data_IF_570362345243
#
_entry.id   IF_570362345243
#
_cell.length_a   1.000
_cell.length_b   1.000
_cell.length_c   1.000
_cell.angle_alpha   90.00
_cell.angle_beta   90.00
_cell.angle_gamma   90.00
#
_symmetry.space_group_name_H-M   'P 1'
#
loop_
_entity.id
_entity.type
_entity.pdbx_description
1 polymer ?
#
# COMPACT_ATOMS: atom_id res chain seq x y z
N UNK A 1 -7.35 13.29 -12.93
CA UNK A 1 -7.50 13.30 -11.60
C UNK A 1 -7.62 11.54 -11.30
N UNK A 2 -6.71 10.77 -10.24
CA UNK A 2 -6.93 9.87 -10.07
C UNK A 2 -7.95 9.44 -9.11
N UNK A 3 -9.31 8.60 -8.85
CA UNK A 3 -10.05 8.36 -7.89
C UNK A 3 -9.07 7.68 -6.85
N UNK A 4 -9.87 7.76 -5.54
CA UNK A 4 -9.30 7.09 -3.91
C UNK A 4 -8.80 5.75 -4.57
N UNK A 5 -9.21 4.78 -5.40
CA UNK A 5 -8.97 3.33 -5.48
C UNK A 5 -8.11 3.48 -6.24
N UNK A 6 -7.76 4.16 -7.70
CA UNK A 6 -6.87 4.27 -8.15
C UNK A 6 -5.55 4.47 -7.73
N UNK A 7 -5.34 5.79 -6.75
CA UNK A 7 -4.38 6.02 -6.05
C UNK A 7 -3.91 5.02 -5.18
N UNK A 8 -5.18 4.24 -4.58
CA UNK A 8 -4.47 2.76 -3.98
C UNK A 8 -3.47 1.81 -4.84
N UNK A 9 -4.31 1.31 -5.76
CA UNK A 9 -3.62 0.63 -7.16
C UNK A 9 -2.63 1.38 -7.43
N UNK A 10 -1.79 2.80 -7.34
CA UNK A 10 -1.08 2.95 -7.81
C UNK A 10 0.25 2.90 -6.84
N UNK A 11 -0.10 3.15 -5.13
CA UNK A 11 0.86 3.15 -4.93
C UNK A 11 1.46 1.58 -4.16
N UNK A 12 0.54 0.74 -4.38
CA UNK A 12 0.47 -0.82 -4.49
C UNK A 12 1.29 -1.13 -5.75
N UNK A 13 1.31 -0.71 -6.55
CA UNK A 13 1.85 -0.85 -8.19
C UNK A 13 3.41 -0.11 -7.72
N UNK A 14 4.06 1.03 -7.09
CA UNK A 14 5.21 1.31 -6.92
C UNK A 14 5.50 0.73 -6.02
N UNK A 15 4.94 0.33 -4.77
CA UNK A 15 5.60 -0.74 -4.22
C UNK A 15 6.52 -1.79 -4.68
N UNK A 16 5.64 -2.37 -5.12
CA UNK A 16 5.94 -3.13 -5.95
C UNK A 16 7.57 -2.99 -6.64
N UNK A 17 7.39 -2.14 -7.94
CA UNK A 17 8.28 -1.67 -8.68
C UNK A 17 9.29 -1.60 -8.07
N UNK A 18 9.35 -0.64 -6.08
CA UNK A 18 10.32 -0.76 -5.30
C UNK A 18 11.27 -2.08 -4.73
N UNK A 19 10.27 -2.90 -4.67
CA UNK A 19 10.59 -4.01 -4.19
C UNK A 19 11.79 -5.04 -5.05
N UNK A 20 10.97 -5.14 -6.30
CA UNK A 20 11.97 -5.17 -7.63
C UNK A 20 13.51 -5.32 -7.49
N UNK A 21 13.48 -3.61 -7.69
CA UNK A 21 15.04 -3.07 -7.42
C UNK A 21 15.69 -3.32 -6.11
N UNK A 22 15.17 -3.81 -5.04
CA UNK A 22 15.26 -4.38 -3.60
C UNK A 22 15.66 -2.61 -3.20
N UNK A 23 14.69 -1.57 -3.14
CA UNK A 23 14.72 -0.38 -3.22
C UNK A 23 13.63 -0.42 -1.36
N UNK A 24 14.05 -1.42 -0.41
CA UNK A 24 12.97 -1.76 1.04
C UNK A 24 12.24 -0.77 0.97
N UNK A 25 13.62 0.57 1.75
CA UNK A 25 13.10 1.45 2.40
C UNK A 25 11.31 2.61 1.60
N UNK A 26 12.04 3.02 0.12
CA UNK A 26 11.04 3.31 -0.47
C UNK A 26 9.55 2.30 -0.71
N UNK A 27 10.21 1.22 -0.41
CA UNK A 27 8.53 0.23 -0.89
C UNK A 27 7.80 0.97 0.40
N UNK A 28 8.55 0.53 1.81
CA UNK A 28 7.93 0.85 3.16
C UNK A 28 7.07 2.09 2.94
N UNK A 29 7.67 3.43 2.31
CA UNK A 29 7.12 4.85 1.92
C UNK A 29 5.60 4.17 1.38
N UNK A 30 6.07 3.38 0.50
CA UNK A 30 4.56 3.53 -0.72
C UNK A 30 3.64 2.70 0.21
N UNK A 31 4.06 1.25 0.83
CA UNK A 31 3.15 1.02 1.60
C UNK A 31 2.39 1.27 2.74
N UNK A 32 2.98 2.68 3.21
CA UNK A 32 2.45 3.29 4.69
C UNK A 32 1.58 4.29 3.54
N UNK A 33 2.06 4.51 2.41
CA UNK A 33 0.49 5.30 1.55
C UNK A 33 -0.56 4.42 1.02
N UNK A 34 -0.06 3.10 0.29
CA UNK A 34 -1.45 2.46 0.42
C UNK A 34 -2.21 2.06 1.24
N UNK A 35 -1.41 1.51 2.73
CA UNK A 35 -2.40 1.34 3.54
C UNK A 35 -3.14 1.88 3.95
N UNK A 36 -2.69 3.67 4.41
CA UNK A 36 -3.58 4.84 4.93
C UNK A 36 -4.95 5.06 3.42
N UNK A 37 -4.46 4.44 1.99
CA UNK A 37 -5.73 4.50 1.36
C UNK A 37 -6.67 3.83 1.78
N UNK A 38 -5.89 2.58 1.82
CA UNK A 38 -6.91 1.12 2.07
C UNK A 38 -7.80 1.29 3.15
N UNK A 39 -7.46 1.95 4.17
CA UNK A 39 -7.72 2.04 5.25
C UNK A 39 -9.26 2.75 5.36
N UNK A 40 -8.75 4.42 4.43
CA UNK A 40 -9.76 5.68 3.98
C UNK A 40 -11.18 4.45 3.39
N UNK A 41 -10.70 3.74 2.57
CA UNK A 41 -11.66 3.09 1.56
C UNK A 41 -12.48 2.06 2.14
N UNK A 42 -11.97 1.22 3.62
CA UNK A 42 -12.01 0.33 4.38
C UNK A 42 -12.10 -0.75 3.60
N UNK A 43 -10.74 -1.02 2.95
CA UNK A 43 -10.21 -2.24 2.42
C UNK A 43 -8.92 -2.95 4.20
N UNK A 44 -9.82 -3.05 4.92
CA UNK A 44 -9.05 -3.14 6.23
C UNK A 44 -7.72 -4.86 5.77
N UNK A 45 -8.04 -5.56 5.10
CA UNK A 45 -7.38 -6.36 5.01
C UNK A 45 -5.89 -6.37 4.01
N UNK A 46 -6.11 -5.06 3.25
CA UNK A 46 -4.98 -4.73 2.20
C UNK A 46 -4.32 -3.69 3.21
N UNK A 47 -5.10 -2.50 4.06
CA UNK A 47 -4.50 -2.19 4.90
C UNK A 47 -3.30 -2.70 6.23
N UNK A 48 -4.01 -3.91 6.25
CA UNK A 48 -3.15 -4.88 7.36
C UNK A 48 -2.14 -5.39 6.99
N UNK A 49 -2.10 -6.02 5.37
CA UNK A 49 -1.24 -6.51 5.18
C UNK A 49 -0.04 -5.57 4.80
N UNK A 50 -0.38 -4.50 4.24
CA UNK A 50 0.83 -3.47 4.27
C UNK A 50 1.59 -3.44 5.42
N UNK A 51 0.75 -3.23 6.50
CA UNK A 51 1.37 -3.40 8.17
C UNK A 51 2.17 -4.47 8.20
N UNK A 52 1.77 -5.61 7.69
CA UNK A 52 2.49 -6.74 8.49
C UNK A 52 3.89 -7.20 7.20
N UNK A 53 3.69 -6.75 6.53
CA UNK A 53 4.81 -6.44 5.75
C UNK A 53 5.91 -5.45 5.58
N UNK A 54 5.63 -4.33 5.78
CA UNK A 54 6.67 -3.29 6.96
C UNK A 54 7.02 -3.80 8.20
N UNK A 55 6.54 -4.69 8.84
CA UNK A 55 6.87 -4.71 10.06
C UNK A 55 7.47 -6.08 9.88
N UNK A 56 7.33 -6.82 8.88
CA UNK A 56 8.74 -7.74 8.29
C UNK A 56 9.88 -7.31 8.10
N UNK A 57 9.81 -6.45 7.05
CA UNK A 57 11.26 -5.63 6.95
C UNK A 57 11.71 -4.98 8.20
N UNK A 58 11.09 -3.85 9.07
CA UNK A 58 11.68 -2.87 9.48
C UNK A 58 10.68 -3.02 10.89
N UNK A 59 11.41 -3.90 11.38
CA UNK A 59 10.67 -4.30 13.30
C UNK A 59 10.67 -3.02 14.01
N UNK A 60 11.27 -2.55 14.20
CA UNK A 60 11.21 -0.90 14.68
C UNK A 60 10.36 0.02 14.16
N UNK A 61 9.73 -0.41 13.05
CA UNK A 61 8.61 1.04 12.60
C UNK A 61 7.46 1.04 13.73
N UNK A 62 7.29 2.41 13.58
CA UNK A 62 5.87 2.86 14.80
C UNK A 62 4.92 2.31 14.70
N UNK A 63 4.75 1.72 13.31
CA UNK A 63 3.37 1.00 13.16
C UNK A 63 3.55 -0.61 14.13
N UNK A 64 4.43 -0.82 15.02
CA UNK A 64 4.48 -2.03 15.98
C UNK A 64 3.76 -1.65 16.89
N UNK A 65 3.69 0.06 17.34
CA UNK A 65 2.66 0.36 18.69
C UNK A 65 1.18 -0.21 18.23
N UNK A 66 0.62 -0.12 17.37
CA UNK A 66 -0.83 -0.24 16.72
C UNK A 66 -1.26 -1.59 16.71
N UNK A 67 -2.29 -2.32 16.75
CA UNK A 67 -2.53 -3.73 16.28
C UNK A 67 -2.74 -3.82 14.99
N UNK A 68 -3.80 -2.42 14.37
CA UNK A 68 -4.34 -2.62 12.65
C UNK A 68 -3.77 -1.05 12.41
N UNK A 69 -3.68 -1.00 11.43
CA UNK A 69 -3.42 0.20 10.41
C UNK A 69 -4.28 1.62 10.43
N UNK A 70 -5.67 0.74 10.68
CA UNK A 70 -6.34 1.98 11.30
C UNK A 70 -6.75 2.67 12.31
N UNK A 71 -6.05 1.72 13.74
CA UNK A 71 -5.41 2.40 14.66
C UNK A 71 -4.70 3.44 14.87
N UNK A 72 -3.74 2.90 13.67
CA UNK A 72 -2.50 3.74 13.39
C UNK A 72 -2.86 5.42 13.10
N UNK A 73 -3.76 5.15 12.35
CA UNK A 73 -4.45 6.64 11.73
C UNK A 73 -5.09 7.06 12.49
N UNK A 74 -5.86 6.39 13.28
CA UNK A 74 -6.03 7.74 14.68
C UNK A 74 -5.19 8.26 15.43
N UNK A 75 -4.13 7.62 15.59
CA UNK A 75 -3.69 8.91 16.36
C UNK A 75 -2.48 10.07 15.86
N UNK A 76 -2.28 11.08 16.17
CA UNK A 76 -2.03 12.33 15.51
C UNK A 76 -0.53 11.89 15.44
N UNK A 77 0.47 11.25 16.16
CA UNK A 77 1.90 11.12 15.52
C UNK A 77 2.43 10.33 14.38
N UNK A 78 1.02 9.38 14.10
CA UNK A 78 1.31 9.23 12.91
C UNK A 78 0.86 9.65 11.67
N UNK A 79 0.01 10.37 11.87
CA UNK A 79 -0.86 11.13 10.68
C UNK A 79 0.25 12.27 10.07
N UNK A 80 1.28 12.72 11.00
CA UNK A 80 2.23 13.81 10.90
C UNK A 80 3.21 12.73 10.05
N UNK A 81 3.82 11.69 10.64
CA UNK A 81 4.05 10.69 10.11
C UNK A 81 3.66 10.49 8.60
N UNK A 82 2.38 10.17 8.24
CA UNK A 82 2.25 10.28 6.84
C UNK A 82 2.26 11.39 6.10
N UNK A 83 1.72 12.40 6.64
CA UNK A 83 2.00 13.68 5.83
C UNK A 83 3.31 13.77 5.41
N UNK A 84 4.48 13.57 6.25
CA UNK A 84 5.77 13.74 5.64
C UNK A 84 6.19 12.85 4.70
N UNK A 85 5.79 11.56 5.06
CA UNK A 85 6.18 10.76 3.75
C UNK A 85 4.82 10.90 1.96
N UNK A 86 3.97 11.32 2.19
CA UNK A 86 2.93 12.19 1.46
C UNK A 86 4.21 13.33 0.43
N UNK A 87 4.90 14.34 1.24
CA UNK A 87 5.77 14.89 0.84
C UNK A 87 6.59 14.83 -0.19
N UNK A 88 7.55 13.53 0.06
CA UNK A 88 8.38 12.79 -0.37
C UNK A 88 7.91 11.85 -1.64
N UNK A 89 6.29 11.27 -1.29
CA UNK A 89 5.99 10.65 -2.58
C UNK A 89 4.32 10.68 -2.78
N UNK A 90 4.98 11.96 -3.33
CA UNK A 90 2.67 12.33 -3.60
C UNK A 90 2.45 11.32 -4.36
N UNK A 91 1.37 10.96 -4.95
CA UNK A 91 0.72 10.59 -6.22
C UNK A 91 1.01 11.02 -7.06
N UNK A 92 1.58 12.37 -7.78
CA UNK A 92 1.99 12.54 -9.03
C UNK A 92 3.12 12.16 -8.88
N UNK A 93 4.13 11.93 -8.12
CA UNK A 93 5.73 11.83 -7.96
C UNK A 93 5.91 9.97 -8.42
N UNK A 94 4.58 9.64 -7.66
CA UNK A 94 4.69 8.10 -7.71
C UNK A 94 4.49 7.68 -9.30
N UNK A 95 3.33 8.40 -9.70
CA UNK A 95 3.13 8.38 -10.94
C UNK A 95 4.34 8.26 -12.36
N UNK A 96 5.19 9.57 -11.76
CA UNK A 96 5.99 9.80 -12.78
C UNK A 96 7.43 8.67 -12.58
N UNK A 97 7.60 7.95 -11.05
CA UNK A 97 8.66 7.23 -10.87
C UNK A 97 8.34 6.19 -11.65
N UNK A 98 6.88 5.73 -11.81
CA UNK A 98 7.00 4.26 -12.11
C UNK A 98 6.84 4.43 -13.81
N UNK A 99 6.65 5.48 -14.39
CA UNK A 99 6.84 5.44 -15.87
C UNK A 99 8.58 5.74 -15.85
N UNK A 100 9.26 6.05 -15.55
CA UNK A 100 10.75 6.37 -15.21
C UNK A 100 11.15 4.92 -15.20
N UNK A 101 10.59 4.04 -14.32
CA UNK A 101 11.40 2.87 -13.81
C UNK A 101 10.66 1.76 -14.82
N UNK A 102 9.67 2.65 -15.92
CA UNK A 102 9.30 1.39 -17.07
C UNK A 102 8.86 0.17 -17.10
N UNK A 103 8.30 0.20 -15.63
CA UNK A 103 7.41 -0.83 -14.83
C UNK A 103 6.56 -1.32 -15.28
N UNK A 104 5.78 -2.40 -15.96
CA UNK A 104 4.92 -3.41 -16.32
C UNK A 104 4.02 -4.09 -15.51
N UNK A 105 3.14 -4.10 -15.49
CA UNK A 105 2.27 -4.75 -14.92
C UNK A 105 1.31 -5.28 -15.57
N UNK A 106 0.98 -6.81 -15.51
CA UNK A 106 -0.07 -7.70 -16.09
C UNK A 106 -1.27 -8.06 -15.80
N UNK A 107 -1.33 -7.28 -14.10
CA UNK A 107 -2.83 -7.17 -13.80
C UNK A 107 -3.54 -6.13 -14.45
N UNK A 108 -4.67 -6.77 -15.01
CA UNK A 108 -5.44 -5.57 -15.67
C UNK A 108 -6.84 -5.50 -14.48
N UNK A 109 -7.50 -4.65 -14.44
CA UNK A 109 -8.80 -4.49 -13.84
C UNK A 109 -10.19 -4.87 -14.22
N UNK A 110 -9.61 -5.35 -15.57
CA UNK A 110 -10.48 -6.17 -16.25
C UNK A 110 -10.98 -7.72 -16.00
N UNK A 111 -9.80 -8.58 -15.42
CA UNK A 111 -9.91 -9.74 -15.18
C UNK A 111 -10.47 -10.41 -13.62
N UNK A 112 -10.92 -9.38 -13.08
CA UNK A 112 -11.52 -9.42 -11.72
C UNK A 112 -12.82 -8.44 -11.48
N UNK A 113 -13.04 -9.37 -10.33
CA UNK A 113 -14.95 -8.97 -10.20
C UNK A 113 -15.03 -8.04 -9.10
N UNK A 114 -14.00 -7.98 -8.11
CA UNK A 114 -14.01 -6.89 -7.24
C UNK A 114 -12.99 -6.15 -7.28
N UNK A 115 -13.24 -4.99 -6.12
CA UNK A 115 -11.52 -4.32 -6.46
C UNK A 115 -10.41 -5.24 -5.61
N UNK A 116 -10.83 -5.38 -4.26
CA UNK A 116 -10.38 -6.29 -3.35
C UNK A 116 -9.49 -7.49 -4.01
N UNK A 117 -9.78 -8.02 -4.93
CA UNK A 117 -9.50 -9.18 -5.96
C UNK A 117 -8.34 -8.58 -6.62
N UNK A 118 -8.84 -7.50 -7.22
CA UNK A 118 -7.67 -6.56 -8.34
C UNK A 118 -6.38 -6.05 -7.04
N UNK A 119 -6.56 -5.51 -6.23
CA UNK A 119 -5.87 -4.85 -5.03
C UNK A 119 -5.17 -6.27 -4.73
N UNK A 120 -5.62 -7.54 -4.46
CA UNK A 120 -4.84 -8.66 -4.25
C UNK A 120 -3.65 -8.75 -5.13
N UNK A 121 -4.27 -8.89 -6.17
CA UNK A 121 -3.64 -9.73 -7.45
C UNK A 121 -1.87 -8.55 -7.94
N UNK A 122 -2.59 -7.10 -7.78
CA UNK A 122 -1.16 -6.25 -7.56
C UNK A 122 -0.38 -6.34 -7.04
N UNK A 123 -0.70 -6.88 -5.63
CA UNK A 123 0.17 -7.36 -4.61
C UNK A 123 0.50 -8.64 -5.07
N UNK A 124 0.58 -9.54 -5.89
CA UNK A 124 1.09 -10.67 -5.95
C UNK A 124 0.11 -11.75 -5.40
N UNK A 125 -0.63 -11.59 -4.37
CA UNK A 125 -1.83 -12.48 -3.14
C UNK A 125 -2.79 -12.74 -3.61
N UNK A 126 -3.28 -14.00 -3.44
CA UNK A 126 -4.63 -14.37 -3.46
C UNK A 126 -6.08 -13.46 -2.60
N UNK A 127 -6.63 -13.23 -3.19
CA UNK A 127 -7.64 -12.47 -1.92
C UNK A 127 -8.56 -13.04 -1.16
N UNK A 128 -8.87 -14.16 -1.05
CA UNK A 128 -9.15 -15.38 -0.37
C UNK A 128 -8.19 -15.36 0.76
N UNK A 129 -7.13 -15.97 0.69
CA UNK A 129 -5.95 -15.82 1.41
C UNK A 129 -6.07 -15.00 2.30
N UNK A 130 -6.08 -13.54 1.57
CA UNK A 130 -5.64 -12.08 2.27
C UNK A 130 -6.35 -11.87 3.11
N UNK A 131 -8.16 -12.17 2.88
CA UNK A 131 -9.12 -12.38 3.95
C UNK A 131 -9.36 -13.17 5.02
N UNK A 132 -9.07 -14.29 4.82
CA UNK A 132 -8.53 -15.32 5.80
C UNK A 132 -7.69 -14.92 6.85
N UNK A 133 -6.47 -14.10 6.43
CA UNK A 133 -5.81 -13.89 7.31
C UNK A 133 -5.53 -12.39 7.78
N UNK A 134 -6.27 -11.31 7.30
CA UNK A 134 -6.51 -10.06 7.53
C UNK A 134 -7.76 -9.44 7.82
N UNK A 135 -8.45 -9.94 6.85
CA UNK A 135 -9.99 -9.63 6.79
C UNK A 135 -10.79 -9.96 7.96
N UNK A 136 -11.51 -8.31 8.15
CA UNK A 136 -11.45 -7.81 10.19
C UNK A 136 -12.18 -8.82 10.82
#
# INVERSE_FOLDING_TARGET
MLDPFQVLILYLRIAQAFKDRLQMSDRDRALVMAGTCASVLQMNAIANFCRKLILQHNHGHMLRKYETFGEALGDSDFGVFVKQVRKKLSPEFAQSSLQEMEYHCEVLPTDYETKLEFAAAVMGIDAAWLTANFGE
#
